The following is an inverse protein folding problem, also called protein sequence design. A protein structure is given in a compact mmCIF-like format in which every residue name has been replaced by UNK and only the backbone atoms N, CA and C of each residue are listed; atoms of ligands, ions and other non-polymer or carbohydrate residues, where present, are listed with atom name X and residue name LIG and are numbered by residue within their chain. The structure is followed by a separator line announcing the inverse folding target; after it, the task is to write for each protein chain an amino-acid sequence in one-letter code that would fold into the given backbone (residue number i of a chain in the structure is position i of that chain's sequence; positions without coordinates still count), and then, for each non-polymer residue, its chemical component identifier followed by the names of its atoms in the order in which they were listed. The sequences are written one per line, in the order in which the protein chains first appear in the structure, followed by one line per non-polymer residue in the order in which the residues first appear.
data_IF_933882440839
#
_entry.id   IF_933882440839
#
_cell.length_a   1.000
_cell.length_b   1.000
_cell.length_c   1.000
_cell.angle_alpha   90.00
_cell.angle_beta   90.00
_cell.angle_gamma   90.00
#
_symmetry.space_group_name_H-M   'P 1'
#
loop_
_entity.id
_entity.type
_entity.pdbx_description
1 polymer ?
#
# COMPACT_ATOMS: atom_id res chain seq x y z
N UNK A 1 36.92 -3.04 -23.54
CA UNK A 1 37.45 -3.57 -21.81
C UNK A 1 36.71 -2.44 -21.17
N UNK A 2 36.25 -1.32 -21.49
CA UNK A 2 35.73 -0.09 -20.56
C UNK A 2 34.28 0.17 -20.98
N UNK A 3 34.27 -0.74 -22.30
CA UNK A 3 32.66 -0.43 -22.78
C UNK A 3 31.57 -1.67 -21.39
N UNK A 4 32.25 -2.72 -20.84
CA UNK A 4 31.48 -3.69 -20.25
C UNK A 4 31.19 -3.45 -18.66
N UNK A 5 32.06 -2.89 -18.41
CA UNK A 5 31.75 -2.11 -16.89
C UNK A 5 30.89 -0.94 -17.16
N UNK A 6 30.49 -0.22 -17.99
CA UNK A 6 29.54 0.88 -18.37
C UNK A 6 28.12 0.47 -18.48
N UNK A 7 28.28 -0.87 -19.15
CA UNK A 7 26.96 -1.08 -19.88
C UNK A 7 26.47 -1.83 -18.47
N UNK A 8 27.12 -2.78 -17.25
CA UNK A 8 26.96 -3.41 -16.28
C UNK A 8 26.25 -2.58 -15.27
N UNK A 9 27.18 -0.99 -15.21
CA UNK A 9 26.18 -0.15 -14.30
C UNK A 9 25.24 0.63 -14.63
N UNK A 10 24.91 0.47 -16.12
CA UNK A 10 23.86 1.13 -16.61
C UNK A 10 22.65 0.24 -16.27
N UNK A 11 22.98 -0.79 -16.46
CA UNK A 11 21.68 -2.02 -15.94
C UNK A 11 21.46 -2.16 -14.43
N UNK A 12 22.24 -2.33 -13.84
CA UNK A 12 22.28 -1.96 -12.74
C UNK A 12 21.62 -0.83 -11.78
N UNK A 13 21.67 0.19 -12.46
CA UNK A 13 21.26 1.20 -11.85
C UNK A 13 19.71 1.13 -12.58
N UNK A 14 19.23 0.76 -13.58
CA UNK A 14 18.00 0.50 -14.23
C UNK A 14 16.86 -0.22 -13.61
N UNK A 15 17.89 -1.09 -12.97
CA UNK A 15 16.89 -2.62 -12.02
C UNK A 15 16.90 -1.85 -10.77
N UNK A 16 17.38 -1.14 -10.24
CA UNK A 16 17.45 -0.11 -9.12
C UNK A 16 16.29 0.71 -8.91
N UNK A 17 16.26 1.56 -10.21
CA UNK A 17 15.43 2.68 -10.50
C UNK A 17 13.85 1.61 -10.53
N UNK A 18 13.89 0.42 -11.24
CA UNK A 18 12.88 -0.22 -11.43
C UNK A 18 11.92 -1.04 -9.85
N UNK A 19 12.80 -1.31 -9.05
CA UNK A 19 12.43 -2.05 -8.06
C UNK A 19 11.99 -0.89 -6.80
N UNK A 20 12.67 0.80 -7.17
CA UNK A 20 12.19 1.71 -6.49
C UNK A 20 10.79 2.40 -6.57
N UNK A 21 10.56 2.31 -7.96
CA UNK A 21 9.05 2.34 -8.82
C UNK A 21 8.06 1.18 -8.73
N UNK A 22 8.46 0.13 -8.55
CA UNK A 22 7.52 -0.89 -8.69
C UNK A 22 6.57 -1.99 -7.95
N UNK A 23 7.67 -1.30 -6.60
CA UNK A 23 6.64 -1.72 -5.33
C UNK A 23 6.06 -0.03 -4.60
N UNK A 24 4.86 -0.36 -4.00
CA UNK A 24 4.20 0.64 -3.10
C UNK A 24 5.53 0.82 -1.83
N UNK A 25 5.45 1.94 -1.34
CA UNK A 25 6.40 2.24 -0.21
C UNK A 25 6.14 1.03 1.20
N UNK A 26 7.06 0.43 1.29
CA UNK A 26 6.61 -0.45 2.53
C UNK A 26 5.51 0.05 3.61
N UNK A 27 5.76 1.18 3.54
CA UNK A 27 4.55 2.29 4.82
C UNK A 27 2.97 1.99 4.45
N UNK A 28 3.05 1.66 3.29
CA UNK A 28 1.96 1.95 2.69
C UNK A 28 0.76 0.43 2.98
N UNK A 29 1.40 -1.01 3.29
CA UNK A 29 0.88 -1.63 3.46
C UNK A 29 -0.47 -1.18 5.16
N UNK A 30 0.20 -0.74 5.87
CA UNK A 30 0.27 -0.21 7.16
C UNK A 30 -1.58 0.10 7.18
N UNK A 31 -1.96 1.12 6.49
CA UNK A 31 -3.57 1.48 6.51
C UNK A 31 -4.13 0.50 5.92
N UNK A 32 -4.00 -0.46 5.34
CA UNK A 32 -4.37 -1.36 4.17
C UNK A 32 -4.87 -2.79 4.97
N UNK A 33 -3.46 -2.77 6.14
CA UNK A 33 -3.98 -3.78 7.25
C UNK A 33 -4.73 -3.32 8.30
N UNK A 34 -4.69 -2.00 8.63
CA UNK A 34 -6.02 -1.52 9.80
C UNK A 34 -7.18 -1.51 9.64
N UNK A 35 -6.94 -1.18 7.78
CA UNK A 35 -8.55 -0.85 7.66
C UNK A 35 -9.39 -2.38 7.09
N UNK A 36 -8.78 -3.24 6.94
CA UNK A 36 -9.07 -4.78 6.54
C UNK A 36 -9.49 -5.38 8.50
N UNK A 37 -9.31 -4.70 9.41
CA UNK A 37 -9.35 -5.15 10.42
C UNK A 37 -10.36 -4.19 11.15
N UNK A 38 -10.71 -3.20 10.82
CA UNK A 38 -11.48 -2.01 10.89
C UNK A 38 -13.04 -2.96 11.30
N UNK A 39 -13.74 -3.37 11.85
CA UNK A 39 -15.30 -4.35 11.74
C UNK A 39 -14.84 -5.49 11.85
N UNK A 40 -13.90 -6.22 11.69
CA UNK A 40 -13.20 -7.57 11.59
C UNK A 40 -12.14 -8.35 12.25
N UNK A 41 -12.70 -9.20 12.45
CA UNK A 41 -11.08 -10.13 13.21
C UNK A 41 -10.77 -11.02 12.19
N UNK A 42 -9.57 -10.76 11.80
CA UNK A 42 -8.87 -11.49 11.17
C UNK A 42 -7.49 -12.66 11.53
N UNK A 43 -7.53 -13.42 10.66
CA UNK A 43 -5.89 -14.15 10.55
C UNK A 43 -5.54 -13.74 9.99
N UNK A 44 -3.91 -14.06 9.97
CA UNK A 44 -2.77 -13.23 9.27
C UNK A 44 -3.20 -13.79 7.16
N UNK A 45 -3.62 -15.11 7.28
CA UNK A 45 -3.77 -15.66 6.07
C UNK A 45 -4.54 -14.08 5.04
N UNK A 46 -5.56 -14.44 5.93
CA UNK A 46 -6.63 -13.75 5.21
C UNK A 46 -6.16 -11.86 5.37
N UNK A 47 -5.39 -11.46 5.75
CA UNK A 47 -5.12 -10.12 5.83
C UNK A 47 -4.18 -10.10 4.72
N UNK A 48 -3.48 -11.06 4.29
CA UNK A 48 -2.57 -11.33 2.90
C UNK A 48 -2.85 -11.71 1.74
N UNK A 49 -4.66 -11.73 2.02
CA UNK A 49 -5.69 -12.06 0.98
C UNK A 49 -6.12 -10.83 0.48
N UNK A 50 -6.46 -9.94 1.97
CA UNK A 50 -6.99 -8.25 1.80
C UNK A 50 -6.26 -8.02 1.29
N UNK A 51 -4.60 -7.87 1.55
CA UNK A 51 -3.83 -6.96 0.69
C UNK A 51 -3.60 -6.89 -1.13
N UNK A 52 -3.82 -8.49 -1.71
CA UNK A 52 -3.66 -8.91 -2.43
C UNK A 52 -4.88 -7.93 -3.22
N UNK A 53 -6.45 -8.42 -3.14
CA UNK A 53 -7.09 -7.49 -3.06
C UNK A 53 -7.22 -6.20 -3.49
N UNK A 54 -6.76 -5.35 -2.64
CA UNK A 54 -6.08 -3.93 -2.95
C UNK A 54 -5.47 -3.52 -4.42
N UNK A 55 -4.62 -4.33 -4.83
CA UNK A 55 -4.39 -4.66 -6.18
C UNK A 55 -2.66 -4.69 -5.46
N UNK A 56 -1.90 -5.23 -4.51
CA UNK A 56 -0.76 -5.61 -4.21
C UNK A 56 -0.44 -6.78 -4.69
N UNK A 57 0.84 -6.21 -5.72
CA UNK A 57 0.90 -7.21 -6.97
C UNK A 57 1.77 -8.64 -6.55
N UNK A 58 3.18 -8.65 -5.14
CA UNK A 58 3.44 -8.96 -4.88
C UNK A 58 3.89 -9.03 -3.08
N UNK A 59 3.04 -9.55 -2.64
CA UNK A 59 3.10 -9.60 -1.14
C UNK A 59 4.14 -10.54 -0.01
N UNK A 60 5.23 -9.88 0.58
CA UNK A 60 6.00 -10.69 0.91
C UNK A 60 5.61 -11.32 2.28
N UNK A 61 5.06 -12.62 2.21
CA UNK A 61 4.39 -12.91 4.21
C UNK A 61 5.34 -12.49 5.48
N UNK A 62 6.55 -12.86 5.00
CA UNK A 62 7.19 -12.24 6.22
C UNK A 62 7.34 -11.18 6.35
N UNK A 63 7.45 -9.86 5.44
CA UNK A 63 6.96 -8.82 5.72
C UNK A 63 5.87 -8.29 6.13
N UNK A 64 4.89 -9.06 6.07
CA UNK A 64 3.20 -8.82 6.28
C UNK A 64 3.11 -8.93 8.07
N UNK A 65 3.83 -10.14 8.34
CA UNK A 65 4.13 -10.63 9.78
C UNK A 65 4.85 -10.01 10.26
N UNK A 66 6.06 -9.35 10.27
CA UNK A 66 6.98 -8.47 11.08
C UNK A 66 6.02 -7.36 10.96
N UNK A 67 5.26 -6.52 10.01
CA UNK A 67 4.49 -5.83 9.92
C UNK A 67 3.49 -6.23 11.23
N UNK A 68 3.15 -6.69 11.00
CA UNK A 68 1.95 -7.35 12.46
C UNK A 68 2.13 -7.15 13.58
N UNK A 69 3.56 -8.00 13.45
CA UNK A 69 4.39 -8.03 15.03
C UNK A 69 4.76 -6.16 15.32
N UNK A 70 4.98 -5.65 14.92
CA UNK A 70 5.24 -4.03 15.02
C UNK A 70 3.90 -3.56 15.51
N UNK A 71 2.83 -3.88 14.76
CA UNK A 71 2.16 -2.98 15.37
C UNK A 71 1.25 -3.81 16.72
N UNK A 72 1.05 -4.66 17.16
CA UNK A 72 0.91 -5.52 17.92
C UNK A 72 1.63 -4.78 19.19
N UNK A 73 2.99 -4.79 19.15
CA UNK A 73 4.03 -3.93 19.85
C UNK A 73 3.44 -2.90 20.26
N UNK A 74 3.10 -2.05 18.99
CA UNK A 74 2.59 -0.60 19.30
C UNK A 74 1.20 -0.41 19.75
N UNK A 75 0.64 -1.48 20.08
CA UNK A 75 -0.74 -1.26 20.78
C UNK A 75 -1.92 -0.56 19.87
N UNK A 76 -1.21 -1.20 18.55
CA UNK A 76 -2.35 -0.33 17.20
C UNK A 76 -3.69 -1.53 17.12
N UNK A 77 -2.97 -2.84 17.30
CA UNK A 77 -3.97 -3.96 17.03
C UNK A 77 -3.46 -5.00 18.08
N UNK A 78 -4.26 -6.05 18.02
CA UNK A 78 -3.99 -7.19 18.98
C UNK A 78 -4.54 -8.49 18.44
N UNK A 79 -4.26 -9.21 19.25
CA UNK A 79 -4.00 -10.70 18.72
C UNK A 79 -4.54 -12.10 19.83
N UNK A 80 -5.16 -12.77 19.32
CA UNK A 80 -5.11 -13.82 20.40
C UNK A 80 -5.73 -15.04 19.51
N UNK A 81 -5.35 -15.76 19.73
CA UNK A 81 -5.37 -17.30 19.63
C UNK A 81 -6.37 -18.00 19.11
N UNK A 82 -6.75 -18.31 18.24
CA UNK A 82 -8.02 -19.15 17.28
C UNK A 82 -7.93 -20.51 17.98
N UNK A 83 -8.55 -21.02 18.41
CA UNK A 83 -8.61 -22.39 18.94
C UNK A 83 -10.16 -23.40 18.49
N UNK A 84 -11.09 -22.67 17.67
CA UNK A 84 -12.39 -22.58 17.60
C UNK A 84 -12.43 -23.99 15.88
N UNK A 85 -11.07 -24.06 15.26
CA UNK A 85 -11.17 -24.69 14.23
C UNK A 85 -10.60 -25.85 14.51
N UNK A 86 -10.75 -27.12 13.64
CA UNK A 86 -9.72 -28.39 13.81
C UNK A 86 -8.35 -27.86 13.15
N UNK A 87 -7.46 -28.58 13.57
CA UNK A 87 -5.75 -28.05 13.39
C UNK A 87 -5.12 -27.45 14.32
N UNK A 88 -3.82 -27.27 13.91
CA UNK A 88 -3.21 -26.01 14.44
C UNK A 88 -3.97 -24.82 15.18
N UNK A 89 -3.40 -24.28 16.25
CA UNK A 89 -4.55 -22.74 16.48
C UNK A 89 -3.53 -21.98 15.79
N UNK A 90 -4.28 -20.76 15.53
CA UNK A 90 -3.99 -19.41 14.54
C UNK A 90 -3.94 -18.16 15.23
N UNK A 91 -3.41 -17.47 14.84
CA UNK A 91 -3.83 -15.88 15.68
C UNK A 91 -4.52 -15.43 14.77
N UNK A 92 -5.64 -14.79 15.41
CA UNK A 92 -6.53 -13.75 15.07
C UNK A 92 -6.23 -12.30 15.41
N UNK A 93 -6.85 -11.44 14.43
CA UNK A 93 -6.54 -9.95 14.77
C UNK A 93 -7.33 -9.45 14.90
N UNK A 94 -7.04 -8.46 16.16
CA UNK A 94 -8.26 -7.42 16.06
C UNK A 94 -7.50 -5.52 16.05
N UNK A 95 -8.12 -4.76 15.78
CA UNK A 95 -7.98 -3.68 15.51
C UNK A 95 -8.42 -3.00 16.99
N UNK A 96 -7.32 -2.48 18.19
CA UNK A 96 -7.68 -1.42 19.01
C UNK A 96 -8.17 0.14 18.55
N UNK A 97 -8.45 0.38 19.78
CA UNK A 97 -8.98 1.88 19.87
C UNK A 97 -7.70 2.71 19.09
N UNK A 98 -6.92 2.65 19.94
CA UNK A 98 -5.66 3.96 19.12
C UNK A 98 -5.03 3.29 17.90
N UNK A 99 -5.45 2.02 17.20
CA UNK A 99 -5.42 1.36 15.95
C UNK A 99 -6.57 2.46 14.97
N UNK A 100 -7.39 2.18 15.42
CA UNK A 100 -8.56 3.18 14.68
C UNK A 100 -8.03 5.04 14.47
N UNK A 101 -7.52 5.34 15.82
CA UNK A 101 -7.22 6.71 15.63
C UNK A 101 -5.87 7.12 14.62
N UNK A 102 -5.10 5.90 14.42
CA UNK A 102 -3.87 5.74 13.44
C UNK A 102 -4.35 5.36 12.39
N UNK A 103 -5.71 4.67 11.73
CA UNK A 103 -5.81 4.71 10.84
C UNK A 103 -6.58 5.95 10.08
N UNK A 104 -7.29 6.48 11.02
CA UNK A 104 -7.31 8.27 10.37
C UNK A 104 -6.79 8.67 10.59
N UNK A 105 -5.51 9.13 10.50
CA UNK A 105 -4.28 9.92 10.44
C UNK A 105 -3.78 9.18 9.80
N UNK A 106 -3.63 7.99 9.06
CA UNK A 106 -3.55 7.29 7.65
C UNK A 106 -4.29 7.99 6.73
N UNK A 107 -5.71 7.76 6.92
CA UNK A 107 -6.49 7.94 5.74
C UNK A 107 -6.39 9.51 5.43
N UNK A 108 -6.12 10.45 6.33
CA UNK A 108 -5.64 12.06 5.94
C UNK A 108 -4.32 12.28 5.27
N UNK A 109 -3.87 11.78 5.42
CA UNK A 109 -1.97 11.40 4.45
C UNK A 109 -2.50 10.79 3.46
N UNK A 110 -3.25 9.95 3.09
CA UNK A 110 -3.53 8.93 1.38
C UNK A 110 -4.66 9.98 1.27
N UNK A 111 -5.09 10.70 1.57
CA UNK A 111 -6.13 11.75 0.70
C UNK A 111 -4.85 13.04 0.09
N UNK A 112 -4.47 13.32 1.49
CA UNK A 112 -3.32 14.24 0.64
C UNK A 112 -2.04 13.88 -0.92
N UNK A 113 -1.83 13.13 -0.10
CA UNK A 113 -1.33 11.67 -0.96
C UNK A 113 -1.73 11.79 -2.40
N UNK A 114 -2.89 11.41 -2.20
CA UNK A 114 -4.09 11.68 -3.73
C UNK A 114 -4.16 12.71 -4.30
N UNK A 115 -4.31 13.72 -3.31
CA UNK A 115 -4.33 15.22 -4.29
C UNK A 115 -2.92 15.14 -5.11
N UNK A 116 -1.95 14.89 -4.55
CA UNK A 116 -0.40 15.68 -5.17
C UNK A 116 -0.31 14.23 -6.42
N UNK A 117 -1.27 13.38 -6.58
CA UNK A 117 -0.86 12.17 -7.36
C UNK A 117 -2.03 12.96 -8.77
N UNK A 118 -3.52 13.58 -8.38
CA UNK A 118 -3.67 14.31 -9.30
C UNK A 118 -3.56 15.33 -9.98
N UNK A 119 -2.82 16.27 -9.49
CA UNK A 119 -1.59 17.26 -9.81
C UNK A 119 -0.77 16.34 -10.79
N UNK A 120 -0.23 15.60 -10.07
CA UNK A 120 0.84 15.31 -11.04
C UNK A 120 0.42 14.57 -12.70
N UNK A 121 -0.87 13.40 -12.28
CA UNK A 121 -1.46 13.70 -13.51
C UNK A 121 -2.35 14.45 -14.11
N UNK A 122 -3.21 15.29 -13.36
CA UNK A 122 -3.17 16.54 -14.53
C UNK A 122 -1.66 17.53 -15.52
N UNK A 123 -0.69 17.48 -14.42
CA UNK A 123 0.06 18.27 -15.34
C UNK A 123 0.91 17.26 -16.42
N UNK A 124 0.84 15.99 -16.21
CA UNK A 124 1.33 15.20 -16.74
C UNK A 124 0.36 14.83 -18.41
N UNK A 125 -0.62 15.10 -18.06
CA UNK A 125 -1.87 14.99 -19.32
C UNK A 125 -1.54 16.21 -20.01
N UNK A 126 -1.46 17.43 -19.17
CA UNK A 126 -1.81 18.51 -20.22
C UNK A 126 -0.71 18.82 -21.30
N UNK A 127 0.59 18.41 -20.61
CA UNK A 127 1.84 18.30 -21.31
C UNK A 127 1.62 17.51 -22.74
N UNK A 128 1.14 15.99 -22.38
CA UNK A 128 1.10 15.21 -23.33
C UNK A 128 -0.56 15.21 -24.63
N UNK A 129 -1.07 15.42 -24.19
CA UNK A 129 -2.58 15.61 -24.53
C UNK A 129 -2.88 17.12 -24.33
N UNK A 130 -2.28 18.07 -25.14
CA UNK A 130 -3.00 19.24 -24.52
C UNK A 130 -4.50 20.02 -25.18
N UNK A 131 -4.53 19.04 -26.11
CA UNK A 131 -6.07 18.96 -26.69
C UNK A 131 -7.54 18.48 -25.72
N UNK A 132 -6.99 17.32 -24.86
CA UNK A 132 -7.95 17.07 -24.13
C UNK A 132 -8.69 17.59 -22.93
N UNK A 133 -7.94 18.74 -22.45
CA UNK A 133 -8.38 20.01 -21.23
C UNK A 133 -9.57 20.47 -22.37
N UNK A 134 -9.48 21.08 -23.03
CA UNK A 134 -10.36 22.18 -24.10
C UNK A 134 -11.54 21.85 -23.94
N UNK A 135 -11.51 20.54 -24.78
CA UNK A 135 -13.10 20.10 -24.56
C UNK A 135 -14.20 19.79 -23.18
N UNK A 136 -13.25 19.39 -22.08
CA UNK A 136 -14.44 19.87 -20.87
C UNK A 136 -14.74 21.29 -20.58
N UNK A 137 -14.10 21.85 -20.77
CA UNK A 137 -14.62 23.51 -20.60
C UNK A 137 -15.84 23.81 -21.43
N UNK A 138 -15.92 23.71 -22.28
CA UNK A 138 -16.52 23.99 -23.14
C UNK A 138 -18.18 22.75 -23.14
N UNK A 139 -17.96 22.00 -22.14
CA UNK A 139 -19.48 21.28 -21.92
C UNK A 139 -19.66 22.37 -20.68
N UNK A 140 -19.42 22.84 -19.76
CA UNK A 140 -19.43 23.71 -18.73
C UNK A 140 -20.52 24.90 -18.77
N UNK A 141 -20.25 25.51 -20.18
CA UNK A 141 -20.84 26.44 -20.58
C UNK A 141 -21.74 27.02 -21.36
N UNK A 142 -23.00 25.49 -21.22
CA UNK A 142 -24.05 25.16 -21.51
C UNK A 142 -25.39 25.28 -20.66
#
# INVERSE_FOLDING_TARGET
LSTSKEDNASASNSANLEKSISGAPKNFMIPFLLLSLRGWNLHGYKLIQQLMSFGFTSVDQGNVYRTLRQLEKDNLITSQWDTSAEGPARRIYSLTEAGEQYLTMWASSLEQYQNMLDSFFSMYTDMFFPFSSGTKKDENQK
#
